data_IF_312447483661
#
_entry.id   IF_312447483661
#
_cell.length_a   1.000
_cell.length_b   1.000
_cell.length_c   1.000
_cell.angle_alpha   90.00
_cell.angle_beta   90.00
_cell.angle_gamma   90.00
#
_symmetry.space_group_name_H-M   'P 1'
#
loop_
_entity.id
_entity.type
_entity.pdbx_description
1 polymer ?
#
# COMPACT_ATOMS: atom_id res chain seq x y z
N UNK A 1 -6.13 10.04 -15.89
CA UNK A 1 -7.09 10.76 -16.58
C UNK A 1 -8.33 11.90 -16.00
N UNK A 2 -8.96 13.31 -16.43
CA UNK A 2 -9.92 13.65 -15.59
C UNK A 2 -10.86 12.73 -15.50
N UNK A 3 -11.58 13.12 -14.02
CA UNK A 3 -12.79 12.31 -13.64
C UNK A 3 -13.87 12.36 -14.10
N UNK A 4 -13.95 13.03 -14.53
CA UNK A 4 -14.78 13.90 -15.09
C UNK A 4 -15.52 13.45 -16.36
N UNK A 5 -14.44 12.62 -17.10
CA UNK A 5 -14.08 12.07 -18.74
C UNK A 5 -14.27 10.62 -18.39
N UNK A 6 -15.98 10.44 -18.14
CA UNK A 6 -16.15 9.01 -18.14
C UNK A 6 -16.49 7.73 -19.14
N UNK A 7 -16.12 8.58 -20.33
CA UNK A 7 -15.83 8.06 -21.99
C UNK A 7 -13.90 7.92 -21.89
N UNK A 8 -13.23 8.20 -21.10
CA UNK A 8 -11.73 7.76 -21.55
C UNK A 8 -11.69 6.74 -19.86
N UNK A 9 -12.35 6.72 -19.09
CA UNK A 9 -12.42 5.70 -18.15
C UNK A 9 -13.09 4.92 -18.72
N UNK A 10 -13.88 4.50 -19.08
CA UNK A 10 -14.42 2.77 -19.78
C UNK A 10 -13.78 2.54 -20.91
N UNK A 11 -12.70 3.81 -21.81
CA UNK A 11 -11.91 3.24 -23.01
C UNK A 11 -10.92 2.69 -22.28
N UNK A 12 -10.26 2.94 -20.83
CA UNK A 12 -8.93 2.81 -20.40
C UNK A 12 -9.39 1.37 -19.83
N UNK A 13 -10.68 0.97 -19.18
CA UNK A 13 -10.68 -0.01 -18.05
C UNK A 13 -10.68 -1.16 -18.54
N UNK A 14 -10.25 -1.90 -19.70
CA UNK A 14 -9.88 -2.96 -20.09
C UNK A 14 -8.12 -3.09 -19.90
N UNK A 15 -7.34 -1.99 -19.72
CA UNK A 15 -5.73 -1.96 -19.35
C UNK A 15 -5.53 -2.16 -18.11
N UNK A 16 -6.70 -2.27 -17.27
CA UNK A 16 -6.40 -2.55 -15.85
C UNK A 16 -5.99 -4.38 -15.23
N UNK A 17 -5.17 -4.33 -14.92
CA UNK A 17 -5.42 -5.67 -14.22
C UNK A 17 -5.68 -6.14 -12.84
N UNK A 18 -6.36 -6.65 -12.33
CA UNK A 18 -7.47 -6.40 -11.47
C UNK A 18 -5.88 -6.87 -9.93
N UNK A 19 -5.16 -7.60 -10.22
CA UNK A 19 -4.24 -8.26 -8.84
C UNK A 19 -3.25 -7.20 -9.02
N UNK A 20 -3.04 -6.47 -9.73
CA UNK A 20 -2.05 -5.47 -9.60
C UNK A 20 -3.04 -4.04 -8.98
N UNK A 21 -4.17 -3.90 -9.13
CA UNK A 21 -4.79 -2.86 -8.81
C UNK A 21 -5.11 -3.23 -7.35
N UNK A 22 -5.23 -3.81 -6.90
CA UNK A 22 -5.41 -4.47 -5.15
C UNK A 22 -3.84 -4.79 -4.50
N UNK A 23 -3.12 -4.61 -5.38
CA UNK A 23 -1.81 -5.31 -5.04
C UNK A 23 -1.12 -3.32 -4.54
N UNK A 24 -1.24 -2.81 -6.00
CA UNK A 24 -1.04 -0.60 -5.55
C UNK A 24 -2.18 -0.28 -5.03
N UNK A 25 -3.49 -1.14 -4.96
CA UNK A 25 -4.65 0.07 -3.42
C UNK A 25 -3.44 -0.07 -1.86
N UNK A 26 -3.18 -1.28 -1.95
CA UNK A 26 -2.33 -2.01 -0.48
C UNK A 26 -1.29 -1.15 -0.36
N UNK A 27 -0.22 -1.08 -1.22
CA UNK A 27 0.70 -0.04 -0.62
C UNK A 27 0.66 0.96 -0.62
N UNK A 28 0.04 2.00 -1.64
CA UNK A 28 -0.61 3.46 -1.97
C UNK A 28 -1.21 3.48 -0.38
N UNK A 29 -1.77 2.51 0.20
CA UNK A 29 -2.82 3.14 1.51
C UNK A 29 -1.18 3.11 2.40
N UNK A 30 -0.63 1.95 2.44
CA UNK A 30 0.60 2.34 3.72
C UNK A 30 1.05 3.65 3.40
N UNK A 31 1.48 4.37 2.14
CA UNK A 31 2.09 5.30 1.93
C UNK A 31 1.58 6.90 2.02
N UNK A 32 -0.11 6.43 1.69
CA UNK A 32 -0.96 7.82 2.48
C UNK A 32 -1.26 7.70 4.15
N UNK A 33 -0.50 6.50 4.82
CA UNK A 33 -0.72 6.91 6.17
C UNK A 33 0.60 7.14 6.74
N UNK A 34 1.51 6.71 6.43
CA UNK A 34 2.87 7.23 6.55
C UNK A 34 3.38 8.60 6.17
N UNK A 35 2.81 9.34 5.28
CA UNK A 35 3.06 10.20 5.20
C UNK A 35 2.75 10.94 3.60
N UNK A 36 2.55 9.66 2.94
CA UNK A 36 2.10 10.60 1.50
C UNK A 36 3.43 10.74 0.53
N UNK A 37 4.67 10.87 0.82
CA UNK A 37 5.73 12.00 0.28
C UNK A 37 6.62 10.90 -0.41
N UNK A 38 6.81 11.63 -1.51
CA UNK A 38 8.21 10.31 -2.04
C UNK A 38 9.48 10.37 -1.36
N UNK A 39 9.62 11.49 -0.89
CA UNK A 39 11.06 11.77 0.00
C UNK A 39 10.97 11.10 1.53
N UNK A 40 9.73 10.39 1.68
CA UNK A 40 9.61 9.20 2.73
C UNK A 40 10.49 7.90 2.52
N UNK A 41 11.69 7.90 3.74
CA UNK A 41 11.88 6.37 3.27
C UNK A 41 11.30 5.27 3.75
N UNK A 42 10.62 5.49 3.18
CA UNK A 42 9.08 4.18 3.41
C UNK A 42 9.53 3.07 1.96
N UNK A 43 9.07 2.08 1.94
CA UNK A 43 8.72 0.91 1.39
C UNK A 43 7.91 0.57 1.62
N UNK A 44 7.18 -0.21 0.55
CA UNK A 44 5.75 -1.03 0.94
C UNK A 44 5.49 -1.60 -0.46
N UNK A 45 5.52 -3.06 -0.08
CA UNK A 45 5.48 -4.15 -1.65
C UNK A 45 4.34 -5.05 -1.59
N UNK A 46 3.33 -5.30 -2.09
CA UNK A 46 2.39 -6.54 -2.21
C UNK A 46 2.62 -7.31 -3.07
N UNK A 47 2.21 -8.67 -2.68
CA UNK A 47 2.85 -9.46 -3.98
C UNK A 47 1.17 -10.76 -3.61
N UNK A 48 0.48 -11.78 -4.67
CA UNK A 48 -0.28 -12.24 -4.52
C UNK A 48 0.44 -13.96 -4.44
N UNK A 49 0.25 -14.40 -3.52
CA UNK A 49 0.41 -15.59 -3.31
C UNK A 49 -0.58 -16.84 -3.17
N UNK A 50 -1.42 -17.26 -4.07
CA UNK A 50 -2.16 -18.13 -4.29
C UNK A 50 -3.63 -17.14 -4.51
N UNK A 51 -4.33 -16.89 -3.20
CA UNK A 51 -5.73 -16.05 -2.95
C UNK A 51 -5.11 -14.93 -2.34
N UNK A 52 -3.88 -15.19 -1.42
CA UNK A 52 -3.46 -14.36 -0.60
C UNK A 52 -2.99 -13.06 -1.11
N UNK A 53 -3.09 -11.87 -0.46
CA UNK A 53 -2.72 -10.60 -0.93
C UNK A 53 -2.19 -10.57 0.44
N UNK A 54 -0.15 -10.63 -0.15
CA UNK A 54 0.70 -10.28 1.24
C UNK A 54 1.50 -8.86 0.62
N UNK A 55 1.39 -8.76 1.87
CA UNK A 55 2.21 -6.99 2.11
C UNK A 55 2.93 -6.54 3.08
N UNK A 56 4.19 -6.78 2.79
CA UNK A 56 5.50 -6.59 3.58
C UNK A 56 5.57 -5.23 3.03
N UNK A 57 6.11 -3.94 4.63
CA UNK A 57 6.49 -2.15 4.66
C UNK A 57 7.69 -2.30 5.46
N UNK A 58 8.60 -1.27 5.17
CA UNK A 58 9.27 -1.13 6.22
C UNK A 58 9.72 0.52 5.84
N UNK A 59 10.12 1.25 7.15
CA UNK A 59 10.53 2.42 7.28
C UNK A 59 11.65 3.33 7.68
N UNK A 60 12.45 3.77 7.70
CA UNK A 60 13.59 4.07 8.05
C UNK A 60 13.69 5.10 8.67
N UNK A 61 14.66 5.68 9.74
CA UNK A 61 15.00 7.09 10.46
C UNK A 61 15.62 7.87 9.03
N UNK A 62 15.28 8.91 8.88
CA UNK A 62 15.95 9.81 7.94
C UNK A 62 17.21 10.19 8.62
N UNK A 63 17.17 10.49 9.91
CA UNK A 63 18.19 10.69 10.44
C UNK A 63 19.29 9.74 11.43
N UNK A 64 18.61 8.62 10.78
CA UNK A 64 19.35 7.41 11.57
C UNK A 64 19.36 7.09 12.76
N UNK A 65 18.97 7.50 13.81
CA UNK A 65 18.53 7.61 15.12
C UNK A 65 17.83 6.22 15.62
N UNK A 66 16.64 5.79 14.88
CA UNK A 66 16.07 5.09 14.93
C UNK A 66 16.23 3.71 13.99
N UNK A 67 16.41 2.37 14.22
CA UNK A 67 16.75 0.98 13.57
C UNK A 67 15.73 1.11 12.43
N UNK A 68 15.38 0.80 11.48
CA UNK A 68 14.51 -0.37 10.65
C UNK A 68 13.36 -0.88 11.25
N UNK A 69 11.95 -0.16 11.02
CA UNK A 69 11.19 -0.21 11.39
C UNK A 69 10.48 -1.64 10.25
N UNK A 70 9.62 -2.57 10.69
CA UNK A 70 9.28 -3.90 9.57
C UNK A 70 7.59 -4.22 9.94
N UNK A 71 6.67 -3.77 8.95
CA UNK A 71 5.54 -5.04 9.47
C UNK A 71 5.16 -5.78 8.29
N UNK A 72 4.75 -6.60 8.13
CA UNK A 72 4.19 -7.66 6.97
C UNK A 72 2.34 -7.82 7.84
N UNK A 73 1.60 -8.14 6.88
CA UNK A 73 0.41 -8.90 6.75
C UNK A 73 0.24 -9.56 5.88
N UNK A 74 -0.93 -10.59 5.83
CA UNK A 74 -1.59 -11.31 4.99
C UNK A 74 -2.84 -11.45 5.02
N UNK A 75 -4.13 -10.99 3.68
CA UNK A 75 -5.49 -11.33 3.61
C UNK A 75 -5.67 -12.25 2.21
N UNK A 76 -6.90 -12.54 2.55
CA UNK A 76 -7.27 -12.90 1.04
C UNK A 76 -8.38 -11.32 1.13
N UNK A 77 -8.72 -10.86 -0.09
CA UNK A 77 -8.84 -9.50 -0.71
C UNK A 77 -10.04 -9.64 -1.58
N UNK A 78 -11.08 -9.29 -1.68
CA UNK A 78 -11.93 -9.58 -2.89
C UNK A 78 -11.85 -8.04 -3.80
N UNK A 79 -11.53 -7.15 -3.00
CA UNK A 79 -11.75 -5.70 -3.57
C UNK A 79 -10.59 -4.69 -3.45
N UNK A 80 -10.96 -3.82 -3.68
CA UNK A 80 -9.80 -2.84 -3.44
C UNK A 80 -9.76 -1.79 -2.12
N UNK A 81 -10.76 -2.38 -1.74
CA UNK A 81 -11.14 -1.17 -0.80
C UNK A 81 -10.52 -2.44 0.94
N UNK A 82 -10.53 -3.83 0.14
CA UNK A 82 -10.23 -4.62 1.48
C UNK A 82 -8.76 -4.27 1.19
N UNK A 83 -8.30 -4.74 0.27
CA UNK A 83 -6.89 -4.55 -0.31
C UNK A 83 -6.07 -3.16 0.24
N UNK A 84 -6.82 -1.80 0.29
CA UNK A 84 -6.64 -0.64 0.88
C UNK A 84 -6.45 -0.73 2.69
N UNK A 85 -7.32 -1.69 3.24
CA UNK A 85 -7.42 -1.48 4.54
C UNK A 85 -6.48 -2.29 5.13
N UNK A 86 -6.02 -3.67 4.11
CA UNK A 86 -4.61 -4.82 4.68
C UNK A 86 -3.49 -3.34 5.12
N UNK A 87 -3.45 -2.14 3.98
CA UNK A 87 -2.67 -1.51 3.83
C UNK A 87 -2.53 -0.50 5.52
N UNK A 88 -3.56 -0.44 5.40
CA UNK A 88 -3.66 0.80 6.41
C UNK A 88 -3.54 0.17 8.23
N UNK A 89 -3.56 -1.44 8.19
CA UNK A 89 -3.45 -2.87 9.29
C UNK A 89 -1.80 -2.41 8.98
N UNK A 90 -0.99 -2.55 8.12
CA UNK A 90 0.65 -2.64 8.05
C UNK A 90 0.88 -1.09 8.03
N UNK A 91 0.41 -0.45 8.42
CA UNK A 91 1.04 1.38 8.24
C UNK A 91 0.57 1.46 10.26
N UNK A 92 -0.24 0.54 11.25
CA UNK A 92 -0.58 1.01 12.14
C UNK A 92 0.46 -0.15 12.58
N UNK A 93 0.88 -1.04 12.52
CA UNK A 93 1.74 -1.87 12.85
C UNK A 93 3.00 -0.99 12.81
N UNK A 94 3.96 -0.55 11.47
CA UNK A 94 5.06 0.17 11.20
C UNK A 94 4.76 1.04 12.86
N UNK A 95 3.63 1.84 12.96
CA UNK A 95 3.80 3.22 14.16
C UNK A 95 3.63 2.33 15.55
N UNK A 96 3.18 1.20 15.45
CA UNK A 96 3.07 0.38 16.75
C UNK A 96 4.15 0.05 17.55
N UNK A 97 5.21 -0.37 16.04
CA UNK A 97 6.99 -1.03 16.46
C UNK A 97 7.55 0.21 16.21
N UNK A 98 7.19 1.82 16.08
CA UNK A 98 8.21 2.76 16.73
C UNK A 98 8.48 3.33 15.19
N UNK A 99 7.83 3.39 14.48
CA UNK A 99 7.78 4.24 13.27
C UNK A 99 7.46 5.26 13.44
N UNK A 100 7.84 6.81 13.34
CA UNK A 100 7.50 8.06 13.51
C UNK A 100 7.61 8.78 12.31
N UNK A 101 6.49 8.92 11.53
CA UNK A 101 6.59 9.47 10.01
C UNK A 101 6.11 10.92 10.23
#
# INVERSE_FOLDING_TARGET
VRASRGEVVAALAPLADQRSWMAVAAERAVSRAMGGSCSMPLAAYATFSGEYLQLSAAWGDPDGQAPLVRARSAAVVADREQAAALGAQVAERLRAAGAAP
#
